data_IF_874508739205
#
_entry.id   IF_874508739205
#
_cell.length_a   1.000
_cell.length_b   1.000
_cell.length_c   1.000
_cell.angle_alpha   90.00
_cell.angle_beta   90.00
_cell.angle_gamma   90.00
#
_symmetry.space_group_name_H-M   'P 1'
#
loop_
_entity.id
_entity.type
_entity.pdbx_description
1 polymer ?
#
# COMPACT_ATOMS: atom_id res chain seq x y z
N UNK A 1 30.57 -2.87 -8.42
CA UNK A 1 29.55 -2.36 -8.86
C UNK A 1 28.47 -2.74 -7.94
N UNK A 2 28.29 -1.70 -7.10
CA UNK A 2 26.93 -1.59 -5.70
C UNK A 2 26.41 -0.44 -6.63
N UNK A 3 25.24 -0.86 -7.47
CA UNK A 3 24.37 0.36 -7.66
C UNK A 3 23.49 -0.06 -6.67
N UNK A 4 24.01 1.08 -5.71
CA UNK A 4 22.74 1.35 -4.76
C UNK A 4 21.90 2.59 -5.27
N UNK A 5 20.43 1.81 -6.22
CA UNK A 5 19.69 1.93 -6.92
C UNK A 5 19.51 3.47 -6.13
N UNK A 6 19.96 4.81 -6.09
CA UNK A 6 19.12 5.94 -5.40
C UNK A 6 17.75 6.15 -6.11
N UNK A 7 16.74 5.56 -5.22
CA UNK A 7 15.28 5.92 -5.54
C UNK A 7 14.88 7.28 -5.80
N UNK A 8 14.83 7.57 -7.20
CA UNK A 8 14.20 8.95 -7.19
C UNK A 8 13.46 9.17 -6.82
N UNK A 9 12.55 10.17 -6.12
CA UNK A 9 11.26 11.19 -5.49
C UNK A 9 10.47 11.48 -6.76
N UNK A 10 9.96 10.16 -7.75
CA UNK A 10 9.11 10.84 -8.96
C UNK A 10 7.90 10.20 -8.46
N UNK A 11 6.58 10.91 -8.70
CA UNK A 11 5.40 10.58 -8.02
C UNK A 11 5.08 9.68 -8.91
N UNK A 12 5.14 9.72 -10.06
CA UNK A 12 4.93 8.45 -11.22
C UNK A 12 5.39 6.95 -10.56
N UNK A 13 6.55 6.87 -10.07
CA UNK A 13 7.42 5.45 -9.50
C UNK A 13 6.37 5.50 -7.74
N UNK A 14 5.64 6.17 -7.48
CA UNK A 14 4.78 6.23 -5.98
C UNK A 14 3.66 5.89 -6.83
N UNK A 15 2.86 6.14 -7.38
CA UNK A 15 1.25 5.90 -8.69
C UNK A 15 1.76 4.59 -8.53
N UNK A 16 2.46 3.70 -9.47
CA UNK A 16 3.09 2.26 -9.86
C UNK A 16 3.52 1.37 -8.72
N UNK A 17 3.77 2.05 -7.46
CA UNK A 17 3.66 0.90 -6.04
C UNK A 17 2.17 1.27 -5.59
N UNK A 18 1.61 2.50 -5.30
CA UNK A 18 -0.27 2.14 -5.25
C UNK A 18 -0.73 1.58 -5.46
N UNK A 19 -0.72 1.76 -7.20
CA UNK A 19 -1.38 0.25 -7.97
C UNK A 19 -0.95 -0.77 -7.77
N UNK A 20 0.44 -1.47 -7.73
CA UNK A 20 0.77 -2.73 -7.50
C UNK A 20 0.48 -3.18 -5.99
N UNK A 21 0.58 -2.71 -5.12
CA UNK A 21 0.03 -2.76 -3.67
C UNK A 21 -1.55 -3.14 -3.42
N UNK A 22 -2.37 -1.84 -3.87
CA UNK A 22 -3.94 -2.34 -4.51
C UNK A 22 -4.28 -3.37 -5.23
N UNK A 23 -3.77 -3.85 -6.08
CA UNK A 23 -4.36 -4.23 -6.78
C UNK A 23 -3.89 -6.13 -6.12
N UNK A 24 -2.50 -6.36 -5.48
CA UNK A 24 -2.36 -7.49 -4.31
C UNK A 24 -3.45 -7.86 -3.31
N UNK A 25 -3.66 -6.68 -2.73
CA UNK A 25 -4.80 -6.39 -1.81
C UNK A 25 -6.17 -7.61 -2.48
N UNK A 26 -6.65 -6.34 -3.05
CA UNK A 26 -7.93 -7.09 -3.98
C UNK A 26 -7.81 -8.38 -4.26
N UNK A 27 -6.63 -9.05 -5.18
CA UNK A 27 -6.54 -10.48 -5.45
C UNK A 27 -6.30 -11.36 -4.51
N UNK A 28 -6.52 -10.98 -3.43
CA UNK A 28 -6.24 -12.04 -1.73
C UNK A 28 -7.69 -11.68 -1.37
N UNK A 29 -8.94 -11.46 -1.69
CA UNK A 29 -10.05 -10.88 -0.87
C UNK A 29 -9.65 -9.78 0.66
N UNK A 30 -8.79 -9.14 0.40
CA UNK A 30 -8.41 -8.19 1.33
C UNK A 30 -8.62 -6.97 1.52
N UNK A 31 -9.37 -6.51 0.21
CA UNK A 31 -9.88 -5.02 0.21
C UNK A 31 -10.62 -4.15 1.18
N UNK A 32 -11.60 -4.72 1.88
CA UNK A 32 -12.42 -4.33 3.30
C UNK A 32 -11.49 -4.62 4.30
N UNK A 33 -11.14 -5.55 4.58
CA UNK A 33 -9.90 -5.91 6.07
C UNK A 33 -8.88 -4.34 5.89
N UNK A 34 -8.49 -4.12 4.71
CA UNK A 34 -7.48 -3.00 4.26
C UNK A 34 -7.71 -1.40 4.17
N UNK A 35 -9.14 -1.35 3.94
CA UNK A 35 -9.62 -0.22 3.90
C UNK A 35 -10.06 -0.12 5.45
N UNK A 36 -10.45 -0.60 6.28
CA UNK A 36 -10.91 -0.83 7.54
C UNK A 36 -9.82 -0.23 8.60
N UNK A 37 -8.67 -1.10 8.52
CA UNK A 37 -7.66 -0.43 8.95
C UNK A 37 -6.59 0.55 8.85
N UNK A 38 -6.88 0.76 7.34
CA UNK A 38 -6.14 2.56 7.30
C UNK A 38 -7.28 3.62 7.46
N UNK A 39 -8.54 3.22 7.86
CA UNK A 39 -9.35 4.07 7.88
C UNK A 39 -9.10 4.48 10.25
N UNK A 40 -8.97 3.24 10.65
CA UNK A 40 -8.86 3.29 11.58
C UNK A 40 -7.31 3.69 12.02
N UNK A 41 -6.38 3.85 11.47
CA UNK A 41 -4.88 3.94 11.62
C UNK A 41 -4.91 5.70 11.26
N UNK A 42 -6.13 6.48 11.13
CA UNK A 42 -6.19 7.95 10.94
C UNK A 42 -5.60 8.65 12.12
N UNK A 43 -5.79 8.40 13.48
CA UNK A 43 -5.54 9.32 14.39
C UNK A 43 -3.82 9.23 14.68
N UNK A 44 -3.56 8.30 14.41
CA UNK A 44 -1.73 7.62 14.27
C UNK A 44 -0.84 7.63 12.73
N UNK A 45 -1.41 8.69 12.01
CA UNK A 45 -1.01 8.85 10.67
C UNK A 45 0.39 9.90 11.05
N UNK A 46 2.04 9.57 10.01
CA UNK A 46 2.07 8.56 9.68
C UNK A 46 2.43 6.97 10.33
N UNK A 47 2.35 6.13 9.51
CA UNK A 47 2.31 4.99 9.98
C UNK A 47 3.70 4.81 9.89
N UNK A 48 4.39 5.25 11.12
CA UNK A 48 6.36 4.13 10.78
C UNK A 48 6.25 2.93 10.74
N UNK A 49 7.39 2.58 10.80
CA UNK A 49 7.84 1.05 11.32
C UNK A 49 6.95 -0.18 11.72
N UNK A 50 5.74 0.24 12.76
CA UNK A 50 4.99 -0.46 13.33
C UNK A 50 3.64 -0.82 12.66
N UNK A 51 2.97 0.25 11.16
CA UNK A 51 2.32 -0.84 10.64
C UNK A 51 2.44 -1.72 9.50
N UNK A 52 3.53 -1.53 9.49
CA UNK A 52 4.65 -2.96 8.56
C UNK A 52 4.81 -4.15 9.30
N UNK A 53 4.69 -4.12 10.60
CA UNK A 53 4.45 -5.83 11.05
C UNK A 53 2.80 -6.30 11.17
N UNK A 54 2.37 -5.46 10.66
CA UNK A 54 0.31 -5.72 10.62
C UNK A 54 -0.02 -6.28 9.05
N UNK A 55 0.88 -5.42 8.13
CA UNK A 55 0.66 -6.52 6.61
C UNK A 55 2.13 -6.92 6.50
N UNK A 56 2.99 -7.46 7.00
CA UNK A 56 3.91 -8.08 6.80
C UNK A 56 3.88 -9.66 6.51
N UNK A 57 2.68 -10.02 6.72
CA UNK A 57 2.26 -11.74 6.09
C UNK A 57 1.71 -11.46 4.20
N UNK A 58 1.48 -9.95 4.56
CA UNK A 58 0.51 -9.79 3.11
C UNK A 58 1.88 -9.67 2.24
N UNK A 59 2.26 -8.36 2.61
CA UNK A 59 3.45 -7.71 1.92
C UNK A 59 4.62 -8.78 1.86
N UNK A 60 4.75 -9.55 2.83
CA UNK A 60 6.15 -10.41 2.39
C UNK A 60 5.43 -11.16 1.12
N UNK A 61 4.20 -11.86 0.70
CA UNK A 61 3.55 -12.65 0.12
C UNK A 61 3.55 -12.17 -0.90
N UNK A 62 3.71 -10.86 -1.30
CA UNK A 62 3.17 -9.94 -2.28
C UNK A 62 4.78 -9.60 -3.11
N UNK A 63 5.69 -8.95 -1.82
CA UNK A 63 7.15 -8.52 -3.03
C UNK A 63 7.96 -8.96 -2.53
N UNK A 64 7.82 -10.46 -1.74
CA UNK A 64 9.07 -11.71 -1.68
C UNK A 64 10.26 -10.67 -1.26
N UNK A 65 9.63 -10.12 0.04
CA UNK A 65 10.88 -9.37 0.88
C UNK A 65 11.69 -7.74 0.67
N UNK A 66 11.18 -7.18 -0.50
CA UNK A 66 12.01 -6.04 -0.88
C UNK A 66 10.68 -5.15 -0.53
N UNK A 67 10.77 -4.21 0.49
CA UNK A 67 9.34 -3.85 1.34
C UNK A 67 9.85 -2.16 1.93
N UNK A 68 10.97 -1.71 1.01
CA UNK A 68 11.55 -0.34 1.08
C UNK A 68 10.40 0.62 0.27
N UNK A 69 10.05 0.41 -0.69
CA UNK A 69 8.59 1.05 -1.17
C UNK A 69 7.56 1.51 -0.44
N UNK A 70 7.17 -0.18 -0.15
CA UNK A 70 6.02 -0.03 1.09
C UNK A 70 6.09 1.07 2.03
N UNK A 71 7.54 1.13 2.65
CA UNK A 71 7.82 1.36 4.15
C UNK A 71 7.64 3.15 3.71
N UNK A 72 8.26 3.35 2.17
CA UNK A 72 8.01 5.07 2.06
C UNK A 72 6.28 5.26 1.95
N UNK A 73 5.84 4.48 1.25
CA UNK A 73 4.19 4.77 0.98
C UNK A 73 3.48 5.00 2.31
N UNK A 74 3.84 3.56 3.34
CA UNK A 74 3.25 3.80 4.49
C UNK A 74 3.47 5.21 5.22
N UNK A 75 5.40 6.11 5.16
CA UNK A 75 5.90 6.63 5.97
C UNK A 75 5.24 7.99 6.05
N UNK A 76 3.78 8.00 4.92
CA UNK A 76 3.88 9.75 4.62
C UNK A 76 2.08 9.75 4.30
N UNK A 77 1.44 10.93 4.55
CA UNK A 77 0.16 10.56 4.77
C UNK A 77 -0.54 10.37 3.47
N UNK A 78 0.08 11.48 2.48
CA UNK A 78 -0.12 11.23 1.25
C UNK A 78 -0.15 9.65 0.52
N UNK A 79 0.65 8.76 0.89
CA UNK A 79 0.55 7.62 -0.26
C UNK A 79 -0.31 6.58 1.21
N UNK A 80 -0.46 6.64 2.21
CA UNK A 80 -1.87 6.02 2.93
C UNK A 80 -3.07 6.55 2.40
N UNK A 81 -3.16 7.93 2.16
CA UNK A 81 -4.81 8.11 1.37
C UNK A 81 -4.53 7.91 -0.15
N UNK A 82 -4.11 7.64 -1.07
CA UNK A 82 -3.30 7.44 -1.93
C UNK A 82 -3.89 5.74 -2.20
N UNK A 83 -3.49 4.69 -1.36
CA UNK A 83 -3.66 3.91 -1.46
C UNK A 83 -4.99 3.30 -1.23
N UNK A 84 -5.40 4.18 0.12
CA UNK A 84 -7.02 4.18 0.86
C UNK A 84 -8.32 4.62 -0.44
N UNK A 85 -8.05 5.61 -1.22
CA UNK A 85 -8.41 5.69 -2.24
C UNK A 85 -8.37 4.95 -3.48
N UNK A 86 -7.31 4.31 -4.26
CA UNK A 86 -7.49 3.01 -4.89
C UNK A 86 -8.16 2.44 -4.64
N UNK A 87 -8.00 1.65 -3.05
CA UNK A 87 -9.00 0.14 -2.61
C UNK A 87 -10.03 0.63 -2.73
N UNK A 88 -10.96 2.07 -2.21
CA UNK A 88 -12.22 2.14 -2.78
C UNK A 88 -12.61 2.12 -4.04
N UNK A 89 -11.46 2.58 -4.97
CA UNK A 89 -12.02 2.82 -6.59
C UNK A 89 -12.22 0.91 -7.08
N UNK A 90 -11.12 0.08 -6.62
CA UNK A 90 -11.37 -1.10 -6.59
C UNK A 90 -12.79 -2.11 -5.68
N UNK A 91 -12.79 -1.74 -4.65
CA UNK A 91 -14.08 -2.25 -4.66
C UNK A 91 -15.80 -2.00 -4.84
N UNK A 92 -15.39 -0.64 -5.69
CA UNK A 92 -16.47 -0.10 -6.38
C UNK A 92 -16.59 -1.07 -7.51
N UNK A 93 -15.66 -1.14 -8.77
CA UNK A 93 -15.26 -1.76 -9.43
C UNK A 93 -15.80 -3.04 -9.45
N UNK A 94 -15.01 -3.89 -8.23
CA UNK A 94 -15.33 -5.11 -8.32
C UNK A 94 -17.00 -5.91 -7.73
N UNK A 95 -17.88 -4.52 -7.22
CA UNK A 95 -19.27 -4.40 -6.85
C UNK A 95 -20.10 -4.61 -7.84
N UNK A 96 -19.73 -3.40 -9.09
CA UNK A 96 -20.87 -3.44 -9.93
C UNK A 96 -20.16 -4.98 -11.06
N UNK A 97 -19.41 -5.68 -11.31
CA UNK A 97 -19.00 -6.56 -12.06
C UNK A 97 -19.96 -7.59 -11.62
N UNK A 98 -20.35 -7.60 -10.47
CA UNK A 98 -21.13 -9.04 -9.85
C UNK A 98 -22.57 -8.64 -9.90
#
# INVERSE_FOLDING_TARGET
>A
MTGSRYYAPYPEASDELVESVAREIQLRGMTGPAMMFLEASRPYRPLGSQAMLFFDPVLRGVFGGELDGVQHLLADDSGIERLLERLEELDDEGRWDA
#
